data_IF_602352944064
#
_entry.id   IF_602352944064
#
_cell.length_a   1.000
_cell.length_b   1.000
_cell.length_c   1.000
_cell.angle_alpha   90.00
_cell.angle_beta   90.00
_cell.angle_gamma   90.00
#
_symmetry.space_group_name_H-M   'P 1'
#
loop_
_entity.id
_entity.type
_entity.pdbx_description
1 polymer ?
#
# COMPACT_ATOMS: atom_id res chain seq x y z
N UNK A 1 23.63 -1.62 -24.86
CA UNK A 1 22.77 -0.35 -24.47
C UNK A 1 23.70 0.64 -23.67
N UNK A 2 23.24 1.95 -24.68
CA UNK A 2 23.97 3.27 -23.80
C UNK A 2 23.32 3.09 -22.68
N UNK A 3 24.12 3.79 -21.15
CA UNK A 3 23.51 3.94 -19.61
C UNK A 3 23.14 5.06 -20.10
N UNK A 4 21.67 5.46 -19.93
CA UNK A 4 21.36 6.83 -19.81
C UNK A 4 20.68 6.88 -18.78
N UNK A 5 19.90 8.52 -18.72
CA UNK A 5 19.27 8.73 -17.62
C UNK A 5 17.94 8.02 -17.80
N UNK A 6 17.16 7.27 -18.80
CA UNK A 6 16.08 7.01 -18.70
C UNK A 6 15.84 5.42 -18.21
N UNK A 7 17.39 5.10 -18.66
CA UNK A 7 17.42 3.70 -18.40
C UNK A 7 17.63 3.14 -16.50
N UNK A 8 18.63 4.41 -16.21
CA UNK A 8 18.74 4.57 -14.55
C UNK A 8 17.68 5.02 -13.73
N UNK A 9 16.66 5.58 -14.21
CA UNK A 9 15.87 5.83 -13.81
C UNK A 9 14.37 4.99 -13.79
N UNK A 10 14.65 3.95 -14.66
CA UNK A 10 13.46 2.92 -14.47
C UNK A 10 14.25 1.66 -13.95
N UNK A 11 15.59 1.94 -13.51
CA UNK A 11 15.52 0.94 -12.58
C UNK A 11 15.50 0.89 -11.38
N UNK A 12 16.02 2.43 -11.02
CA UNK A 12 15.60 2.86 -9.72
C UNK A 12 14.04 2.42 -9.72
N UNK A 13 13.19 3.31 -9.92
CA UNK A 13 11.52 2.96 -10.51
C UNK A 13 11.43 1.07 -10.13
N UNK A 14 11.69 0.36 -11.02
CA UNK A 14 11.86 -1.23 -10.65
C UNK A 14 11.99 -1.54 -9.17
N UNK A 15 13.49 -1.19 -8.55
CA UNK A 15 13.96 -1.89 -7.75
C UNK A 15 12.98 -0.99 -6.44
N UNK A 16 12.81 0.03 -6.55
CA UNK A 16 11.47 0.39 -5.51
C UNK A 16 10.58 -0.32 -5.05
N UNK A 17 9.92 -1.40 -5.79
CA UNK A 17 9.10 -1.56 -6.09
C UNK A 17 9.26 -2.90 -5.07
N UNK A 18 10.58 -3.63 -5.08
CA UNK A 18 10.92 -4.73 -3.76
C UNK A 18 10.73 -4.06 -2.13
N UNK A 19 11.25 -3.08 -1.70
CA UNK A 19 11.09 -2.89 0.06
C UNK A 19 9.74 -2.04 -0.20
N UNK A 20 8.90 -1.68 -0.99
CA UNK A 20 7.40 -0.61 -0.92
C UNK A 20 6.80 -2.45 -1.05
N UNK A 21 6.82 -3.28 -1.67
CA UNK A 21 6.32 -4.61 -1.57
C UNK A 21 6.11 -5.37 -0.14
N UNK A 22 7.37 -5.86 0.46
CA UNK A 22 8.00 -5.61 1.37
C UNK A 22 7.13 -5.54 2.54
N UNK A 23 7.29 -4.53 2.80
CA UNK A 23 6.68 -3.49 3.76
C UNK A 23 4.92 -4.20 3.69
N UNK A 24 4.70 -3.57 2.22
CA UNK A 24 2.94 -4.02 3.01
C UNK A 24 2.63 -5.54 3.31
N UNK A 25 3.40 -6.72 2.40
CA UNK A 25 3.04 -7.92 2.84
C UNK A 25 3.39 -7.99 4.74
N UNK A 26 4.74 -7.52 5.03
CA UNK A 26 4.70 -7.65 6.40
C UNK A 26 3.80 -7.02 7.20
N UNK A 27 3.21 -5.82 6.73
CA UNK A 27 2.09 -5.41 7.47
C UNK A 27 0.27 -6.03 6.94
N UNK A 28 0.41 -6.84 6.51
CA UNK A 28 -0.47 -7.62 6.20
C UNK A 28 -0.20 -9.31 7.07
N UNK A 29 0.82 -9.59 7.24
CA UNK A 29 1.02 -10.40 8.05
C UNK A 29 1.07 -10.05 9.60
N UNK A 30 1.46 -9.05 10.14
CA UNK A 30 0.92 -8.79 11.32
C UNK A 30 -0.61 -8.67 11.94
N UNK A 31 -0.93 -7.99 10.77
CA UNK A 31 -2.60 -7.98 11.01
C UNK A 31 -3.25 -9.08 10.76
N UNK A 32 -2.65 -9.91 9.59
CA UNK A 32 -4.06 -11.73 9.88
C UNK A 32 -3.33 -12.44 10.35
N UNK A 33 -2.03 -12.82 10.93
CA UNK A 33 -1.30 -13.68 11.64
C UNK A 33 -0.78 -13.55 13.04
N UNK A 34 -0.25 -12.27 13.09
CA UNK A 34 0.14 -11.77 14.13
C UNK A 34 -0.72 -10.80 15.15
N UNK A 35 -1.66 -10.85 14.96
CA UNK A 35 -3.07 -10.50 15.54
C UNK A 35 -2.39 -8.62 15.35
N UNK A 36 -1.46 -8.14 15.49
CA UNK A 36 -1.24 -6.89 15.55
C UNK A 36 -2.10 -5.93 15.22
N UNK A 37 -2.83 -5.15 15.74
CA UNK A 37 -3.52 -4.24 14.92
C UNK A 37 -3.10 -2.31 15.23
N UNK A 38 -1.70 -2.45 15.65
CA UNK A 38 -1.26 -0.94 16.09
C UNK A 38 -0.86 -0.19 14.83
N UNK A 39 -0.87 -0.56 13.34
CA UNK A 39 -0.85 -0.19 11.85
C UNK A 39 -2.04 0.37 11.28
N UNK A 40 -3.53 -0.19 11.60
CA UNK A 40 -4.36 -0.78 10.84
C UNK A 40 -5.26 0.71 11.48
N UNK A 41 -5.62 1.47 10.30
CA UNK A 41 -6.08 2.51 10.52
C UNK A 41 -5.62 4.06 10.91
N UNK A 42 -4.09 4.06 10.85
CA UNK A 42 -3.85 5.30 11.50
C UNK A 42 -3.95 6.46 10.87
N UNK A 43 -4.45 7.56 11.89
CA UNK A 43 -4.29 8.78 11.47
C UNK A 43 -3.72 9.86 11.88
N UNK A 44 -2.78 10.24 11.62
CA UNK A 44 -1.61 11.24 12.54
C UNK A 44 -0.93 10.12 13.48
N UNK A 45 -0.07 8.72 12.75
CA UNK A 45 0.10 7.81 13.73
C UNK A 45 -0.39 7.16 14.98
N UNK A 46 -1.52 7.73 15.16
CA UNK A 46 -2.69 7.32 15.91
C UNK A 46 -3.93 6.48 15.90
N UNK A 47 -3.94 4.70 16.06
CA UNK A 47 -4.91 3.71 16.03
C UNK A 47 -6.19 4.79 16.18
N UNK A 48 -7.84 4.03 15.59
CA UNK A 48 -8.99 4.19 16.18
C UNK A 48 -9.40 3.47 17.19
N UNK A 49 -10.02 4.16 18.21
CA UNK A 49 -11.01 3.41 19.36
C UNK A 49 -11.03 1.97 19.44
N UNK A 50 -11.42 1.18 18.02
CA UNK A 50 -11.47 -0.25 17.86
C UNK A 50 -10.97 -0.42 16.54
N UNK A 51 -9.68 -0.65 16.58
CA UNK A 51 -8.84 -1.24 15.48
C UNK A 51 -9.05 -2.62 14.88
N UNK A 52 -10.08 -3.23 15.94
CA UNK A 52 -9.97 -4.51 15.59
C UNK A 52 -11.20 -5.25 13.99
N UNK A 53 -12.12 -3.96 14.48
CA UNK A 53 -12.89 -3.69 13.22
C UNK A 53 -12.78 -3.63 12.12
N UNK A 54 -11.14 -2.51 11.73
CA UNK A 54 -11.42 -2.36 10.92
C UNK A 54 -9.83 -3.41 9.81
N UNK A 55 -9.61 -3.95 11.02
CA UNK A 55 -8.56 -5.55 10.50
C UNK A 55 -8.62 -6.04 9.10
N UNK A 56 -9.92 -6.22 9.16
CA UNK A 56 -9.78 -7.19 7.96
C UNK A 56 -9.70 -6.40 6.53
N UNK A 57 -10.30 -4.92 6.58
CA UNK A 57 -10.10 -4.22 5.50
C UNK A 57 -8.52 -3.69 5.40
N UNK A 58 -7.95 -3.69 6.33
CA UNK A 58 -6.14 -2.95 6.29
C UNK A 58 -5.31 -4.13 5.83
N UNK A 59 -5.67 -5.31 5.84
CA UNK A 59 -4.87 -6.52 5.36
C UNK A 59 -5.54 -7.04 4.41
N UNK A 60 -6.78 -6.98 3.80
CA UNK A 60 -6.85 -6.93 2.22
C UNK A 60 -6.19 -5.82 1.48
N UNK A 61 -6.27 -4.79 1.92
CA UNK A 61 -5.64 -3.46 1.19
C UNK A 61 -4.13 -3.64 1.31
N UNK A 62 -3.29 -4.12 2.57
CA UNK A 62 -1.73 -4.45 1.70
C UNK A 62 -1.55 -6.00 1.07
N UNK A 63 -2.40 -6.79 1.36
CA UNK A 63 -2.60 -7.93 0.34
C UNK A 63 -2.75 -8.16 -0.85
N UNK A 64 -3.79 -6.77 -1.29
CA UNK A 64 -4.04 -6.74 -2.85
C UNK A 64 -3.01 -6.18 -3.30
N UNK A 65 -2.68 -4.88 -2.84
CA UNK A 65 -1.36 -4.18 -2.98
C UNK A 65 -0.19 -5.08 -3.55
N UNK A 66 0.02 -6.18 -2.44
CA UNK A 66 1.74 -6.43 -3.09
C UNK A 66 1.12 -7.65 -3.57
N UNK A 67 -0.03 -8.59 -4.00
CA UNK A 67 0.20 -9.28 -4.79
C UNK A 67 0.00 -8.69 -6.66
N UNK A 68 -0.55 -7.35 -6.28
CA UNK A 68 0.00 -6.34 -7.89
C UNK A 68 1.16 -6.58 -8.30
N UNK A 69 1.56 -5.72 -6.67
CA UNK A 69 3.53 -5.79 -7.11
C UNK A 69 4.05 -6.67 -7.54
N UNK A 70 3.91 -7.69 -6.87
CA UNK A 70 4.59 -9.22 -7.09
C UNK A 70 4.23 -9.42 -8.49
N UNK A 71 3.21 -9.44 -8.99
CA UNK A 71 2.89 -9.88 -10.48
C UNK A 71 3.42 -8.90 -11.50
N UNK A 72 3.44 -7.56 -11.29
CA UNK A 72 4.53 -6.54 -12.40
C UNK A 72 5.94 -7.07 -11.73
N UNK A 73 6.60 -6.92 -10.57
CA UNK A 73 7.89 -7.65 -10.34
C UNK A 73 7.89 -8.85 -11.70
N UNK A 74 7.36 -9.80 -11.18
CA UNK A 74 7.71 -10.87 -11.90
C UNK A 74 7.32 -10.89 -13.44
N UNK A 75 6.64 -10.23 -13.90
CA UNK A 75 6.26 -9.65 -15.52
C UNK A 75 7.79 -9.20 -16.13
N UNK A 76 8.09 -8.32 -15.31
CA UNK A 76 9.47 -7.69 -15.62
C UNK A 76 10.91 -8.80 -15.49
N UNK A 77 10.41 -9.31 -14.26
CA UNK A 77 11.31 -10.71 -14.77
C UNK A 77 11.34 -11.69 -15.21
N UNK A 78 10.61 -12.07 -16.10
CA UNK A 78 10.11 -13.19 -17.45
C UNK A 78 10.18 -12.66 -18.46
N UNK A 79 10.52 -11.04 -18.27
CA UNK A 79 10.40 -10.44 -19.64
C UNK A 79 9.06 -10.74 -19.94
N UNK A 80 7.88 -10.46 -19.32
CA UNK A 80 6.63 -10.68 -20.23
C UNK A 80 6.15 -9.16 -20.25
N UNK A 81 6.68 -8.29 -19.18
CA UNK A 81 5.94 -7.01 -19.45
C UNK A 81 7.05 -5.96 -19.74
N UNK A 82 6.66 -5.01 -20.60
CA UNK A 82 7.89 -4.33 -21.12
C UNK A 82 7.41 -2.42 -20.40
N UNK A 83 7.83 -1.65 -20.37
CA UNK A 83 8.04 -0.62 -19.46
C UNK A 83 6.45 0.11 -18.88
N UNK A 84 5.83 0.12 -19.95
CA UNK A 84 4.50 0.71 -20.01
C UNK A 84 3.73 0.08 -19.31
N UNK A 85 3.74 -1.58 -19.63
CA UNK A 85 2.85 -2.29 -18.70
C UNK A 85 3.31 -2.35 -17.42
N UNK A 86 4.50 -2.55 -16.75
CA UNK A 86 4.62 -2.96 -15.48
C UNK A 86 4.39 -1.43 -14.64
N UNK A 87 5.29 -0.50 -15.16
CA UNK A 87 4.83 1.44 -14.67
C UNK A 87 3.49 1.07 -14.34
N UNK A 88 3.04 1.35 -15.17
CA UNK A 88 1.22 1.74 -14.94
C UNK A 88 0.60 0.97 -14.00
N UNK A 89 1.01 -0.61 -14.02
CA UNK A 89 0.46 -1.61 -13.23
C UNK A 89 1.07 -1.14 -11.71
N UNK A 90 1.95 -0.90 -11.69
CA UNK A 90 2.80 -0.44 -10.12
C UNK A 90 2.36 1.00 -9.93
N UNK A 91 2.21 1.65 -10.90
CA UNK A 91 1.76 3.38 -10.66
C UNK A 91 0.47 3.14 -10.46
N UNK A 92 -0.37 2.74 -10.80
CA UNK A 92 -1.94 2.71 -10.44
C UNK A 92 -2.45 1.98 -8.97
N UNK A 93 -1.38 0.98 -8.46
CA UNK A 93 -1.33 0.08 -7.22
C UNK A 93 -0.93 0.92 -6.52
N UNK A 94 -0.25 1.49 -6.48
CA UNK A 94 1.10 2.19 -5.26
C UNK A 94 -0.28 3.71 -5.03
N UNK A 95 -0.48 4.35 -6.22
CA UNK A 95 -2.18 5.33 -5.19
C UNK A 95 -3.49 5.07 -5.19
N UNK A 96 -3.59 3.19 -5.92
CA UNK A 96 -5.51 3.24 -4.93
C UNK A 96 -4.82 3.00 -3.89
N UNK A 97 -3.74 1.73 -2.98
CA UNK A 97 -3.32 1.58 -1.87
C UNK A 97 -3.32 3.02 -1.16
N UNK A 98 -2.65 4.03 -1.23
CA UNK A 98 -2.84 5.01 -0.62
C UNK A 98 -4.04 5.65 -0.59
N UNK A 99 -4.82 6.17 -1.43
CA UNK A 99 -5.85 6.34 -1.81
C UNK A 99 -6.63 5.15 -0.36
N UNK A 100 -7.03 4.38 -0.30
CA UNK A 100 -7.39 3.19 0.32
C UNK A 100 -7.41 3.23 1.46
N UNK A 101 -5.81 3.47 1.88
CA UNK A 101 -5.28 3.67 3.56
C UNK A 101 -5.66 5.12 4.09
N UNK A 102 -5.81 5.87 2.67
CA UNK A 102 -6.66 7.67 3.57
C UNK A 102 -8.03 7.12 3.83
N UNK A 103 -8.83 6.46 2.79
CA UNK A 103 -10.17 6.25 3.30
C UNK A 103 -10.69 5.37 4.24
N UNK A 104 -9.84 4.42 4.67
CA UNK A 104 -9.98 3.79 6.11
C UNK A 104 -9.12 4.39 7.16
N UNK A 105 -8.53 5.47 6.82
CA UNK A 105 -8.11 6.26 8.18
C UNK A 105 -9.22 7.27 8.39
N UNK A 106 -9.98 7.54 7.53
CA UNK A 106 -10.79 8.45 7.98
C UNK A 106 -12.29 7.88 8.04
N UNK A 107 -13.06 6.55 7.68
CA UNK A 107 -13.99 5.67 7.98
C UNK A 107 -13.66 5.48 9.75
N UNK A 108 -12.37 5.41 9.97
CA UNK A 108 -11.91 4.51 11.13
C UNK A 108 -11.94 5.69 12.49
N UNK A 109 -12.09 6.79 12.08
CA UNK A 109 -11.76 8.02 12.77
C UNK A 109 -13.08 9.12 12.75
N UNK A 110 -13.98 8.69 13.57
CA UNK A 110 -15.32 9.60 13.42
C UNK A 110 -15.32 11.20 13.66
N UNK A 111 -15.55 11.88 12.32
CA UNK A 111 -15.53 13.46 12.85
C UNK A 111 -16.36 13.66 14.03
N UNK A 112 -16.18 14.04 15.43
CA UNK A 112 -16.64 14.52 16.43
C UNK A 112 -16.72 15.56 16.34
N UNK A 113 -17.90 16.06 15.38
CA UNK A 113 -18.47 17.43 15.60
C UNK A 113 -19.78 17.92 16.92
N UNK A 114 -18.41 18.34 17.68
CA UNK A 114 -18.60 19.20 18.86
C UNK A 114 -19.49 20.51 18.40
N UNK A 115 -20.96 19.91 18.69
CA UNK A 115 -22.13 21.22 18.78
C UNK A 115 -21.45 22.26 19.97
N UNK A 116 -21.20 23.63 19.82
CA UNK A 116 -21.21 24.60 20.84
C UNK A 116 -22.80 24.23 21.42
N UNK A 117 -22.44 24.29 22.64
CA UNK A 117 -23.32 24.42 23.74
C UNK A 117 -23.47 26.09 23.70
N UNK A 118 -24.80 26.22 23.68
CA UNK A 118 -25.67 27.37 23.35
C UNK A 118 -25.67 27.89 25.13
#
# INVERSE_FOLDING_TARGET
MVFDFSVALSWILFLALFPITFFWLRRFWRIAFKRDFSEVGLKRGVPPENPAKFAPYAAAINLLGSIVVLTAIGGVLTGSFDYATWSATAGITIWLKLIADFILSRHAHPMVFKRKAE
#
